data_IF_170576838152
#
_entry.id   IF_170576838152
#
_cell.length_a   1.000
_cell.length_b   1.000
_cell.length_c   1.000
_cell.angle_alpha   90.00
_cell.angle_beta   90.00
_cell.angle_gamma   90.00
#
_symmetry.space_group_name_H-M   'P 1'
#
loop_
_entity.id
_entity.type
_entity.pdbx_description
1 polymer ?
#
# COMPACT_ATOMS: atom_id res chain seq x y z
N UNK A 1 -11.63 -2.01 4.40
CA UNK A 1 -11.41 -0.95 3.46
C UNK A 1 -9.92 -1.20 2.68
N UNK A 2 -9.74 -1.31 1.44
CA UNK A 2 -8.32 -1.70 0.89
C UNK A 2 -7.97 -0.45 0.70
N UNK A 3 -6.53 -0.47 0.44
CA UNK A 3 -5.58 0.89 0.07
C UNK A 3 -4.39 -0.20 -0.76
N UNK A 4 -4.20 0.78 -1.63
CA UNK A 4 -3.08 -0.07 -2.53
C UNK A 4 -1.90 1.50 -2.99
N UNK A 5 -0.93 0.86 -2.44
CA UNK A 5 0.60 1.77 -2.02
C UNK A 5 0.77 2.40 -3.50
N UNK A 6 0.88 3.69 -3.69
CA UNK A 6 1.42 4.57 -5.01
C UNK A 6 -0.46 5.08 -5.68
N UNK A 7 -1.34 4.43 -4.94
CA UNK A 7 -2.62 4.88 -5.75
C UNK A 7 -3.56 5.87 -4.69
N UNK A 8 -4.42 6.66 -5.33
CA UNK A 8 -5.31 7.41 -5.24
C UNK A 8 -6.19 6.85 -4.39
N UNK A 9 -6.82 6.96 -3.35
CA UNK A 9 -8.35 6.37 -3.07
C UNK A 9 -9.31 7.80 -1.93
N UNK A 10 -10.13 7.37 -1.95
CA UNK A 10 -10.90 8.00 -1.58
C UNK A 10 -11.73 7.61 0.47
N UNK A 11 -11.67 8.83 1.29
CA UNK A 11 -11.94 8.17 2.60
C UNK A 11 -13.43 9.12 2.70
N UNK A 12 -14.71 8.76 3.22
CA UNK A 12 -15.61 9.16 3.88
C UNK A 12 -14.81 10.40 4.31
N UNK A 13 -16.38 11.65 4.80
CA UNK A 13 -15.90 12.69 5.75
C UNK A 13 -15.96 12.20 7.09
N UNK A 14 -13.96 12.58 7.46
CA UNK A 14 -13.77 12.09 8.67
C UNK A 14 -13.60 13.36 9.91
N UNK A 15 -13.57 15.12 9.38
CA UNK A 15 -14.16 15.72 10.39
C UNK A 15 -12.43 16.02 10.42
N UNK A 16 -12.47 17.40 11.17
CA UNK A 16 -10.98 18.42 10.97
C UNK A 16 -9.92 17.87 12.01
N UNK A 17 -10.18 16.77 12.62
CA UNK A 17 -8.96 16.24 13.29
C UNK A 17 -8.61 15.35 13.02
N UNK A 18 -9.18 14.31 12.62
CA UNK A 18 -8.97 13.00 11.95
C UNK A 18 -7.95 13.52 10.80
N UNK A 19 -8.75 14.21 10.10
CA UNK A 19 -8.13 15.10 8.71
C UNK A 19 -6.62 15.02 9.04
N UNK A 20 -6.24 15.98 10.10
CA UNK A 20 -5.20 16.82 10.59
C UNK A 20 -4.20 15.24 10.89
N UNK A 21 -4.70 14.43 11.69
CA UNK A 21 -3.87 13.01 12.01
C UNK A 21 -3.66 12.31 11.08
N UNK A 22 -4.30 12.35 9.61
CA UNK A 22 -3.66 11.69 8.01
C UNK A 22 -2.83 12.80 8.17
N UNK A 23 -2.50 13.72 7.68
CA UNK A 23 -1.57 14.60 7.19
C UNK A 23 -0.31 14.71 7.83
N UNK A 24 -0.46 14.35 9.37
CA UNK A 24 0.84 14.06 10.25
C UNK A 24 1.26 12.72 10.21
N UNK A 25 0.58 11.70 9.85
CA UNK A 25 0.90 10.30 9.18
C UNK A 25 1.49 10.35 8.08
N UNK A 26 2.22 11.58 7.10
CA UNK A 26 2.51 11.58 5.75
C UNK A 26 1.60 10.99 4.75
N UNK A 27 0.36 11.02 5.44
CA UNK A 27 -0.96 10.79 4.14
C UNK A 27 -0.68 12.05 2.79
N UNK A 28 -0.47 12.22 1.49
CA UNK A 28 -0.73 13.02 0.67
C UNK A 28 -2.17 13.38 0.13
N UNK A 29 -2.89 14.88 0.01
CA UNK A 29 -4.24 15.04 0.08
C UNK A 29 -3.99 15.94 -1.19
N UNK A 30 -4.69 15.45 -2.45
CA UNK A 30 -5.16 16.47 -3.37
C UNK A 30 -7.13 16.16 -3.29
N UNK A 31 -7.65 17.56 -3.77
CA UNK A 31 -8.68 17.54 -3.50
C UNK A 31 -9.73 17.14 -4.36
N UNK A 32 -9.07 16.70 -5.51
CA UNK A 32 -9.81 15.94 -6.69
C UNK A 32 -9.36 14.43 -6.60
N UNK A 33 -8.01 13.69 -6.21
CA UNK A 33 -7.97 12.36 -6.78
C UNK A 33 -8.47 11.87 -5.13
N UNK A 34 -8.06 12.70 -4.09
CA UNK A 34 -8.02 12.17 -2.26
C UNK A 34 -7.13 12.26 -2.10
N UNK A 35 -6.73 11.04 -1.20
CA UNK A 35 -5.67 10.75 -0.37
C UNK A 35 -4.61 9.41 -1.11
N UNK A 36 -3.54 9.55 -0.93
CA UNK A 36 -2.36 9.07 -0.99
C UNK A 36 -1.66 8.17 -0.69
N UNK A 37 -1.17 6.59 -0.19
CA UNK A 37 -0.10 6.36 0.54
C UNK A 37 0.90 5.85 -0.17
N UNK A 38 2.12 6.67 -0.12
CA UNK A 38 3.53 6.32 -0.30
C UNK A 38 4.59 6.16 0.32
N UNK A 39 6.18 5.26 -0.17
CA UNK A 39 6.84 5.47 1.06
C UNK A 39 7.06 6.56 2.08
N UNK A 40 6.75 7.83 1.79
CA UNK A 40 7.03 8.92 3.28
C UNK A 40 6.30 8.37 4.42
N UNK A 41 4.66 7.80 4.29
CA UNK A 41 3.58 7.79 4.77
C UNK A 41 3.91 6.44 5.97
N UNK A 42 3.88 6.82 7.42
CA UNK A 42 3.42 6.01 8.57
C UNK A 42 2.57 5.03 8.12
N UNK A 43 2.70 3.76 7.31
CA UNK A 43 1.73 2.75 7.58
C UNK A 43 1.57 2.39 8.06
N UNK A 44 2.21 1.77 9.56
CA UNK A 44 2.01 1.17 10.22
C UNK A 44 0.93 1.85 11.22
N UNK A 45 1.22 2.58 11.30
CA UNK A 45 -0.02 4.25 12.41
C UNK A 45 -1.33 4.48 11.53
N UNK A 46 -1.19 4.46 10.56
CA UNK A 46 -2.31 4.60 9.32
C UNK A 46 -3.10 3.19 9.74
N UNK A 47 -2.75 2.74 9.62
CA UNK A 47 -3.58 1.48 9.30
C UNK A 47 -4.46 1.11 10.63
N UNK A 48 -4.03 1.67 12.05
CA UNK A 48 -4.50 1.29 13.48
C UNK A 48 -5.02 2.65 13.08
N UNK A 49 -4.76 3.50 12.77
CA UNK A 49 -5.45 5.09 12.86
C UNK A 49 -6.98 4.65 11.90
N UNK A 50 -6.69 4.30 10.66
CA UNK A 50 -8.12 3.98 9.78
C UNK A 50 -9.00 3.09 10.48
N UNK A 51 -8.47 1.53 10.68
CA UNK A 51 -9.38 1.05 11.29
C UNK A 51 -10.41 0.94 12.29
N UNK A 52 -9.38 1.76 13.59
CA UNK A 52 -10.33 2.48 14.36
C UNK A 52 -11.28 3.18 14.32
N UNK A 53 -10.95 4.64 13.42
CA UNK A 53 -11.86 5.61 12.98
C UNK A 53 -13.19 5.05 11.85
N UNK A 54 -12.65 4.28 11.47
CA UNK A 54 -13.71 3.46 10.34
C UNK A 54 -14.70 2.27 11.00
N UNK A 55 -13.99 1.84 11.85
CA UNK A 55 -14.68 0.74 12.56
C UNK A 55 -15.04 -0.85 11.52
N UNK A 56 -13.80 -0.42 10.41
CA UNK A 56 -13.30 -2.06 9.68
C UNK A 56 -12.11 -2.48 9.31
N UNK A 57 -11.78 -3.50 8.91
CA UNK A 57 -10.48 -3.74 8.60
C UNK A 57 -10.11 -2.92 7.27
N UNK A 58 -8.45 -2.35 7.79
CA UNK A 58 -8.11 -1.57 6.74
C UNK A 58 -6.99 -2.19 6.36
N UNK A 59 -6.54 -2.92 4.90
CA UNK A 59 -5.15 -3.36 4.09
C UNK A 59 -4.71 -2.47 3.34
N UNK A 60 -3.35 -3.02 3.10
CA UNK A 60 -2.39 -2.01 2.33
C UNK A 60 -1.85 -3.37 1.90
N UNK A 61 -2.30 -3.30 0.10
CA UNK A 61 -1.70 -4.18 -1.33
C UNK A 61 -0.32 -3.18 -1.72
N UNK A 62 0.40 -3.96 -2.30
CA UNK A 62 1.30 -3.48 -3.42
C UNK A 62 0.80 -3.68 -4.61
N UNK A 63 1.55 -3.11 -5.39
CA UNK A 63 1.70 -3.47 -7.14
C UNK A 63 2.34 -4.22 -7.43
N UNK A 64 2.54 -5.44 -8.34
CA UNK A 64 3.81 -6.88 -8.30
C UNK A 64 4.12 -5.66 -9.79
N UNK A 65 5.81 -5.48 -9.89
CA UNK A 65 6.99 -4.98 -11.05
C UNK A 65 6.18 -5.21 -12.16
N UNK A 66 5.99 -6.68 -12.19
CA UNK A 66 6.19 -7.13 -13.71
C UNK A 66 4.65 -6.91 -14.23
N UNK A 67 3.92 -7.84 -13.83
CA UNK A 67 2.25 -8.11 -14.26
C UNK A 67 1.40 -6.20 -13.45
N UNK A 68 1.79 -5.96 -12.61
CA UNK A 68 1.43 -4.54 -12.12
C UNK A 68 -0.01 -5.24 -11.26
N UNK A 69 -0.13 -6.80 -11.23
CA UNK A 69 -1.23 -7.19 -9.97
C UNK A 69 -1.45 -6.97 -8.90
N UNK A 70 -2.14 -6.96 -8.11
CA UNK A 70 -2.27 -6.71 -6.69
C UNK A 70 -1.42 -7.82 -5.68
N UNK A 71 -1.18 -7.21 -4.46
CA UNK A 71 -0.58 -8.21 -4.10
C UNK A 71 -0.81 -8.07 -2.23
N UNK A 72 -1.23 -8.75 -1.76
CA UNK A 72 -2.24 -8.43 -0.85
C UNK A 72 -1.03 -9.23 0.43
N UNK A 73 0.19 -8.62 0.85
CA UNK A 73 1.33 -8.84 1.63
C UNK A 73 1.13 -9.84 3.01
N UNK A 74 0.03 -9.69 3.31
CA UNK A 74 -0.79 -10.69 4.44
C UNK A 74 -0.58 -12.02 4.16
N UNK A 75 -0.98 -12.22 3.02
CA UNK A 75 -0.50 -13.69 2.59
C UNK A 75 0.47 -14.04 2.03
N UNK A 76 1.64 -13.01 1.62
CA UNK A 76 2.54 -13.37 0.82
C UNK A 76 3.66 -14.78 1.63
N UNK A 77 4.30 -15.37 0.96
CA UNK A 77 5.28 -16.38 1.25
C UNK A 77 6.26 -15.81 2.23
N UNK A 78 6.52 -14.27 1.80
CA UNK A 78 7.75 -13.67 2.95
C UNK A 78 7.61 -13.23 4.05
N UNK A 79 5.89 -13.30 4.24
CA UNK A 79 5.41 -12.25 5.30
C UNK A 79 5.93 -12.62 7.05
N UNK A 80 6.30 -14.03 6.85
CA UNK A 80 6.95 -13.72 8.49
C UNK A 80 8.82 -12.96 8.08
N UNK A 81 9.33 -12.27 7.27
CA UNK A 81 10.63 -11.81 7.17
C UNK A 81 10.62 -11.00 6.52
N UNK A 82 9.64 -10.42 5.71
CA UNK A 82 9.07 -8.69 5.23
C UNK A 82 8.37 -7.99 6.27
N UNK A 83 9.02 -6.45 6.62
CA UNK A 83 7.96 -5.89 7.09
C UNK A 83 7.39 -5.19 5.96
N UNK A 84 6.41 -5.44 5.53
CA UNK A 84 5.81 -4.91 4.23
C UNK A 84 5.09 -3.67 4.50
N UNK A 85 5.38 -3.32 5.27
CA UNK A 85 4.96 -1.48 5.97
C UNK A 85 5.97 -1.14 5.42
N UNK A 86 7.66 -1.11 5.86
CA UNK A 86 8.53 -0.53 5.39
C UNK A 86 9.36 -1.00 4.28
N UNK A 87 8.94 -1.89 3.75
CA UNK A 87 9.21 -2.54 2.50
C UNK A 87 9.07 -1.94 1.21
N UNK A 88 9.78 -1.87 -0.18
CA UNK A 88 9.83 -1.16 -1.02
C UNK A 88 8.41 -1.43 -1.52
N UNK A 89 7.78 0.07 -2.03
CA UNK A 89 6.91 0.14 -2.68
C UNK A 89 6.25 -0.70 -3.96
N UNK A 90 7.18 -1.45 -4.70
CA UNK A 90 7.33 -2.36 -5.73
C UNK A 90 7.40 -4.09 -5.21
N UNK A 91 6.64 -4.58 -5.62
CA UNK A 91 7.05 -6.19 -4.62
C UNK A 91 6.93 -6.85 -6.41
N UNK A 92 6.75 -8.48 -5.93
CA UNK A 92 7.24 -9.38 -6.91
C UNK A 92 5.39 -10.27 -6.78
N UNK A 93 4.86 -9.98 -7.28
CA UNK A 93 4.07 -11.03 -6.95
C UNK A 93 4.41 -12.66 -7.19
N UNK A 94 3.88 -13.71 -6.60
CA UNK A 94 3.71 -15.37 -6.77
C UNK A 94 4.20 -15.88 -8.05
N UNK A 95 3.27 -15.63 -8.92
CA UNK A 95 3.23 -16.17 -10.23
C UNK A 95 4.59 -15.64 -10.83
N UNK A 96 4.66 -14.17 -10.81
CA UNK A 96 6.26 -13.75 -11.76
C UNK A 96 7.34 -13.98 -11.13
N UNK A 97 7.65 -13.98 -9.71
CA UNK A 97 8.59 -14.78 -8.75
C UNK A 97 8.60 -16.16 -9.34
N UNK A 98 7.64 -16.79 -10.00
CA UNK A 98 7.77 -18.48 -10.27
C UNK A 98 8.32 -18.82 -11.38
N UNK A 99 8.34 -17.43 -12.35
CA UNK A 99 8.56 -17.79 -13.64
C UNK A 99 9.85 -18.08 -14.05
N UNK A 100 9.99 -18.90 -15.02
CA UNK A 100 11.40 -19.24 -14.94
C UNK A 100 12.18 -17.49 -15.84
N UNK A 101 11.22 -16.88 -16.74
CA UNK A 101 11.66 -15.83 -16.89
C UNK A 101 11.27 -14.22 -16.41
N UNK A 102 11.75 -14.54 -14.80
CA UNK A 102 11.46 -13.39 -14.00
C UNK A 102 12.47 -12.55 -13.88
N UNK A 103 13.88 -13.42 -14.11
CA UNK A 103 15.11 -12.32 -14.19
C UNK A 103 14.88 -11.31 -15.83
N UNK A 104 14.97 -11.83 -16.87
CA UNK A 104 14.56 -11.51 -18.00
C UNK A 104 13.51 -10.41 -17.84
N UNK A 105 12.54 -10.80 -17.93
CA UNK A 105 11.38 -9.54 -17.22
C UNK A 105 11.56 -8.15 -16.40
N UNK A 106 12.12 -8.90 -15.37
CA UNK A 106 12.47 -7.46 -14.44
C UNK A 106 13.60 -7.21 -14.92
N UNK A 107 14.43 -7.23 -15.74
CA UNK A 107 15.56 -5.97 -16.30
C UNK A 107 14.95 -5.66 -18.06
N UNK A 108 13.79 -6.04 -18.20
CA UNK A 108 13.10 -5.11 -19.63
C UNK A 108 12.13 -4.08 -19.04
N UNK A 109 11.49 -4.07 -17.44
CA UNK A 109 11.21 -2.84 -16.60
C UNK A 109 11.96 -2.05 -16.52
N UNK A 110 12.79 -2.21 -16.20
CA UNK A 110 13.68 -1.17 -16.02
C UNK A 110 14.79 -0.57 -17.11
#
# INVERSE_FOLDING_TARGET
MKIVEGEWFRLPHLGVDNFRTLMSLGVKYDRVKGMLVDEGTNKTLLIAFLTDVLGEEVLIYKRCALCKSEIDCRICEYGTVCDYYNASSTCLCRECLKSEESYARYIMCF
#
